data_IF_959573777892
#
_entry.id   IF_959573777892
#
_cell.length_a   1.000
_cell.length_b   1.000
_cell.length_c   1.000
_cell.angle_alpha   90.00
_cell.angle_beta   90.00
_cell.angle_gamma   90.00
#
_symmetry.space_group_name_H-M   'P 1'
#
loop_
_entity.id
_entity.type
_entity.pdbx_description
1 polymer ?
#
# COMPACT_ATOMS: atom_id res chain seq x y z
N UNK A 1 -3.41 -7.17 -35.38
CA UNK A 1 -2.62 -7.84 -36.95
C UNK A 1 -1.05 -8.60 -35.73
N UNK A 2 -0.26 -7.41 -35.34
CA UNK A 2 0.74 -7.82 -34.58
C UNK A 2 0.85 -8.94 -33.21
N UNK A 3 0.03 -7.96 -32.47
CA UNK A 3 -0.38 -8.65 -31.34
C UNK A 3 -1.36 -10.29 -31.70
N UNK A 4 -2.20 -10.46 -32.68
CA UNK A 4 -2.71 -11.55 -33.00
C UNK A 4 -1.64 -12.76 -33.51
N UNK A 5 -0.71 -12.42 -34.07
CA UNK A 5 0.44 -13.11 -34.43
C UNK A 5 1.08 -13.95 -33.28
N UNK A 6 1.72 -12.92 -32.52
CA UNK A 6 1.99 -13.39 -31.36
C UNK A 6 0.87 -14.10 -30.15
N UNK A 7 -0.27 -13.79 -29.82
CA UNK A 7 -0.71 -14.72 -29.37
C UNK A 7 -1.27 -16.29 -29.93
N UNK A 8 -1.35 -16.22 -31.32
CA UNK A 8 -0.84 -17.45 -32.14
C UNK A 8 0.17 -18.35 -31.96
N UNK A 9 1.52 -17.29 -31.59
CA UNK A 9 2.78 -17.91 -31.44
C UNK A 9 2.66 -18.59 -30.06
N UNK A 10 2.34 -17.95 -29.17
CA UNK A 10 1.93 -18.31 -27.62
C UNK A 10 1.29 -19.38 -27.55
N UNK A 11 0.60 -19.72 -28.35
CA UNK A 11 -0.20 -20.69 -28.27
C UNK A 11 0.07 -22.20 -28.52
N UNK A 12 0.78 -21.78 -29.62
CA UNK A 12 1.63 -23.09 -30.47
C UNK A 12 3.05 -23.64 -29.63
N UNK A 13 3.75 -22.78 -29.49
CA UNK A 13 4.97 -22.60 -28.32
C UNK A 13 4.99 -21.44 -27.09
N UNK A 14 4.05 -21.62 -26.20
CA UNK A 14 4.89 -20.95 -25.04
C UNK A 14 5.16 -22.03 -24.49
N UNK A 15 6.10 -21.40 -23.66
CA UNK A 15 6.71 -22.24 -22.32
C UNK A 15 5.47 -22.21 -21.41
N UNK A 16 5.63 -23.05 -20.23
CA UNK A 16 5.52 -23.34 -19.02
C UNK A 16 5.02 -21.64 -18.02
N UNK A 17 3.81 -21.18 -17.48
CA UNK A 17 4.14 -19.97 -16.81
C UNK A 17 4.64 -20.22 -15.40
N UNK A 18 5.78 -19.26 -15.43
CA UNK A 18 6.30 -19.53 -14.18
C UNK A 18 5.65 -18.43 -12.87
N UNK A 19 5.45 -19.40 -11.84
CA UNK A 19 5.25 -18.47 -10.31
C UNK A 19 6.11 -17.35 -10.35
N UNK A 20 6.18 -16.18 -10.19
CA UNK A 20 6.65 -15.08 -8.95
C UNK A 20 6.31 -14.66 -8.10
N UNK A 21 7.01 -14.69 -6.90
CA UNK A 21 6.80 -13.96 -6.09
C UNK A 21 6.35 -12.63 -6.08
N UNK A 22 5.42 -12.22 -5.55
CA UNK A 22 4.50 -11.11 -5.63
C UNK A 22 5.31 -10.40 -4.52
N UNK A 23 5.26 -8.69 -4.70
CA UNK A 23 5.80 -8.32 -3.06
C UNK A 23 4.66 -7.14 -3.11
N UNK A 24 3.62 -7.57 -2.28
CA UNK A 24 2.64 -6.11 -2.01
C UNK A 24 3.39 -5.20 -0.95
N UNK A 25 3.02 -3.90 -1.37
CA UNK A 25 3.35 -3.20 -0.66
C UNK A 25 3.10 -2.66 0.50
N UNK A 26 1.79 -3.43 1.59
CA UNK A 26 1.56 -3.58 2.86
C UNK A 26 0.30 -5.28 2.96
N UNK A 27 0.27 -5.68 4.32
CA UNK A 27 -0.44 -6.62 4.74
C UNK A 27 -1.83 -6.16 5.11
N UNK A 28 -3.59 -6.71 4.94
CA UNK A 28 -4.42 -6.35 5.12
C UNK A 28 -4.47 -5.63 6.73
N UNK A 29 -3.94 -6.75 7.51
CA UNK A 29 -3.39 -6.10 8.83
C UNK A 29 -2.93 -4.98 9.04
N UNK A 30 -1.71 -4.75 8.56
CA UNK A 30 -1.19 -3.52 8.91
C UNK A 30 -1.94 -2.06 8.31
N UNK A 31 -2.89 -2.20 6.92
CA UNK A 31 -3.56 -1.29 6.44
C UNK A 31 -5.00 -1.24 7.64
N UNK A 32 -5.38 -2.42 8.05
CA UNK A 32 -6.15 -2.38 9.14
C UNK A 32 -5.91 -1.90 10.51
N UNK A 33 -4.73 -2.11 10.93
CA UNK A 33 -4.84 -1.22 12.17
C UNK A 33 -4.40 0.38 12.02
N UNK A 34 -3.70 0.77 10.79
CA UNK A 34 -3.69 1.58 10.54
C UNK A 34 -4.72 2.58 10.11
N UNK A 35 -5.08 1.94 9.48
CA UNK A 35 -7.10 3.23 9.53
C UNK A 35 -7.80 2.92 11.08
N UNK A 36 -7.48 2.14 11.47
CA UNK A 36 -8.33 2.30 12.86
C UNK A 36 -7.85 3.34 13.48
N UNK A 37 -6.43 3.69 13.39
CA UNK A 37 -5.95 4.66 14.63
C UNK A 37 -5.95 6.45 13.79
N UNK A 38 -6.18 5.62 12.30
CA UNK A 38 -6.21 7.34 11.35
C UNK A 38 -7.07 7.86 10.78
N UNK A 39 -8.19 6.95 10.48
CA UNK A 39 -9.13 7.38 9.88
C UNK A 39 -10.09 8.74 10.12
N UNK A 40 -11.14 8.46 11.49
CA UNK A 40 -11.27 9.90 11.87
C UNK A 40 -10.54 10.98 11.49
N UNK A 41 -9.68 10.81 12.21
CA UNK A 41 -8.10 12.28 12.55
C UNK A 41 -7.85 13.01 10.60
N UNK A 42 -7.76 11.57 9.73
CA UNK A 42 -7.14 11.99 8.66
C UNK A 42 -8.54 12.70 7.96
N UNK A 43 -9.99 12.14 7.91
CA UNK A 43 -11.01 12.48 7.91
C UNK A 43 -10.89 13.98 7.71
N UNK A 44 -10.86 13.92 9.05
CA UNK A 44 -11.28 15.62 9.32
C UNK A 44 -9.72 16.67 8.86
N UNK A 45 -8.81 15.96 8.78
CA UNK A 45 -7.47 16.73 8.26
C UNK A 45 -7.44 17.38 6.87
N UNK A 46 -8.52 16.07 6.06
CA UNK A 46 -9.00 16.27 4.78
C UNK A 46 -9.61 17.37 3.94
N UNK A 47 -11.07 17.70 5.13
CA UNK A 47 -11.37 18.99 4.86
C UNK A 47 -11.23 19.79 5.26
N UNK A 48 -10.02 20.20 5.82
CA UNK A 48 -9.25 21.72 5.71
C UNK A 48 -9.01 21.78 4.81
N UNK A 49 -9.56 23.46 3.97
CA UNK A 49 -9.43 23.77 2.55
C UNK A 49 -8.24 24.66 2.39
N UNK A 50 -7.35 25.10 3.53
CA UNK A 50 -6.07 25.57 3.27
C UNK A 50 -4.70 25.02 3.46
N UNK A 51 -3.72 24.83 1.94
CA UNK A 51 -3.20 24.05 1.71
C UNK A 51 -2.43 23.31 3.10
N UNK A 52 -1.44 24.40 3.67
CA UNK A 52 -0.57 24.61 4.55
C UNK A 52 -1.51 23.77 6.21
N UNK A 53 -2.30 24.57 6.18
CA UNK A 53 -2.68 23.61 7.81
C UNK A 53 -3.48 22.45 7.14
N UNK A 54 -4.03 21.75 6.47
CA UNK A 54 -3.99 20.85 5.95
C UNK A 54 -2.82 19.77 6.02
N UNK A 55 -1.86 20.65 5.21
CA UNK A 55 -0.17 19.47 5.18
C UNK A 55 0.01 19.51 6.81
N UNK A 56 0.57 20.55 7.62
CA UNK A 56 0.37 20.69 9.04
C UNK A 56 0.07 19.67 10.05
N UNK A 57 -1.88 19.38 9.76
CA UNK A 57 -2.44 18.32 10.51
C UNK A 57 -2.16 17.02 9.78
N UNK A 58 -2.10 16.71 8.70
CA UNK A 58 -1.99 15.81 8.24
C UNK A 58 -0.38 15.15 8.93
N UNK A 59 0.41 15.69 8.73
CA UNK A 59 2.27 15.21 9.07
C UNK A 59 1.72 15.03 11.02
N UNK A 60 0.91 16.12 11.66
CA UNK A 60 1.15 15.68 12.61
C UNK A 60 0.64 14.13 13.24
N UNK A 61 -0.45 13.44 12.06
CA UNK A 61 -1.20 12.29 12.55
C UNK A 61 -0.52 11.65 11.54
N UNK A 62 0.90 11.70 10.86
CA UNK A 62 1.33 10.63 10.31
C UNK A 62 2.46 10.39 11.42
N UNK A 63 2.93 11.40 12.04
CA UNK A 63 3.98 11.35 13.14
C UNK A 63 3.60 10.11 14.54
N UNK A 64 2.05 10.53 14.72
CA UNK A 64 1.31 10.00 15.75
C UNK A 64 1.27 8.33 15.72
N UNK A 65 0.90 8.09 14.23
CA UNK A 65 0.50 6.80 13.76
C UNK A 65 1.97 5.83 13.76
N UNK A 66 2.88 6.79 12.82
CA UNK A 66 4.44 6.05 13.52
C UNK A 66 4.69 5.70 14.65
N UNK A 67 4.74 6.50 15.57
CA UNK A 67 4.73 6.35 16.86
C UNK A 67 3.84 5.41 17.56
N UNK A 68 2.47 5.24 17.27
CA UNK A 68 1.47 3.82 17.71
C UNK A 68 2.10 2.84 17.29
N UNK A 69 2.30 2.87 16.29
CA UNK A 69 2.85 1.47 15.49
C UNK A 69 4.10 0.81 15.48
N UNK A 70 5.05 1.40 16.19
CA UNK A 70 6.70 1.72 16.13
C UNK A 70 7.14 0.35 16.60
N UNK A 71 6.32 0.08 18.06
CA UNK A 71 6.39 -1.54 18.72
C UNK A 71 5.66 -2.72 18.19
N UNK A 72 4.30 -2.42 17.07
CA UNK A 72 3.30 -3.20 17.01
C UNK A 72 3.67 -4.25 16.35
N UNK A 73 4.83 -4.14 14.91
CA UNK A 73 5.31 -4.51 14.10
C UNK A 73 6.53 -4.64 14.02
N UNK A 74 7.18 -5.16 15.10
CA UNK A 74 8.69 -5.21 14.92
C UNK A 74 9.31 -6.35 14.09
N UNK A 75 8.41 -7.56 14.65
CA UNK A 75 8.50 -8.92 14.35
C UNK A 75 8.17 -9.58 12.85
N UNK A 76 7.48 -8.23 12.29
CA UNK A 76 7.28 -8.56 10.42
C UNK A 76 8.49 -9.28 9.84
N UNK A 77 7.95 -10.08 8.54
CA UNK A 77 9.32 -9.98 7.66
C UNK A 77 9.13 -8.88 6.88
N UNK A 78 10.53 -8.36 6.58
CA UNK A 78 10.69 -7.11 5.73
C UNK A 78 9.61 -7.17 4.41
N UNK A 79 9.49 -8.39 3.88
CA UNK A 79 8.72 -8.73 2.82
C UNK A 79 7.77 -8.22 3.25
N UNK A 80 6.92 -8.18 4.42
CA UNK A 80 5.54 -8.33 5.28
C UNK A 80 5.30 -6.33 5.51
N UNK A 81 6.63 -6.10 5.57
CA UNK A 81 6.67 -4.31 6.16
C UNK A 81 6.50 -3.57 5.11
#
# INVERSE_FOLDING_TARGET
VICEAQNELKRIASKETKEFQLFPEYTDELYARIDEIAHADLNEALSIAEKLPRQDRIAEIKEGVREAIAQEFTDMDEAEK
#
